data_IF_430720883971
#
_entry.id   IF_430720883971
#
_cell.length_a   1.000
_cell.length_b   1.000
_cell.length_c   1.000
_cell.angle_alpha   90.00
_cell.angle_beta   90.00
_cell.angle_gamma   90.00
#
_symmetry.space_group_name_H-M   'P 1'
#
loop_
_entity.id
_entity.type
_entity.pdbx_description
1 polymer ?
#
# COMPACT_ATOMS: atom_id res chain seq x y z
N UNK A 1 20.49 -24.46 -3.78
CA UNK A 1 20.69 -23.22 -4.24
C UNK A 1 20.82 -21.95 -3.51
N UNK A 2 19.53 -21.91 -3.23
CA UNK A 2 18.86 -20.45 -2.66
C UNK A 2 19.91 -20.75 -1.19
N UNK A 3 19.33 -21.60 -0.10
CA UNK A 3 19.84 -21.61 1.30
C UNK A 3 21.44 -21.15 1.15
N UNK A 4 22.36 -21.89 0.10
CA UNK A 4 23.80 -21.01 -0.46
C UNK A 4 23.65 -19.49 -0.38
N UNK A 5 23.04 -19.63 -1.38
CA UNK A 5 22.81 -17.93 -1.68
C UNK A 5 22.19 -16.97 -0.26
N UNK A 6 21.89 -17.15 0.41
CA UNK A 6 21.11 -16.98 1.14
C UNK A 6 22.42 -16.60 2.50
N UNK A 7 23.32 -18.00 3.12
CA UNK A 7 24.29 -18.24 3.62
C UNK A 7 24.65 -19.11 3.16
N UNK A 8 26.56 -19.15 2.58
CA UNK A 8 27.17 -17.93 3.37
C UNK A 8 27.50 -16.61 1.95
N UNK A 9 26.39 -16.81 1.32
CA UNK A 9 26.54 -16.16 0.09
C UNK A 9 26.39 -14.44 0.27
N UNK A 10 25.02 -14.29 1.31
CA UNK A 10 24.95 -12.81 1.18
C UNK A 10 24.70 -12.47 2.45
N UNK A 11 24.23 -12.95 3.26
CA UNK A 11 24.20 -13.06 4.83
C UNK A 11 24.93 -14.14 5.89
N UNK A 12 25.27 -13.12 7.00
CA UNK A 12 26.43 -14.20 8.04
C UNK A 12 25.08 -14.44 9.03
N UNK A 13 24.88 -14.42 10.37
CA UNK A 13 24.05 -14.42 11.67
C UNK A 13 22.51 -14.53 11.07
N UNK A 14 21.85 -15.65 11.44
CA UNK A 14 20.79 -15.05 11.66
C UNK A 14 19.85 -14.52 12.74
N UNK A 15 18.73 -13.31 11.85
CA UNK A 15 18.12 -12.75 13.36
C UNK A 15 16.77 -13.37 13.88
N UNK A 16 17.30 -14.43 15.20
CA UNK A 16 16.47 -15.51 15.52
C UNK A 16 15.76 -14.99 16.66
N UNK A 17 15.06 -13.35 17.31
CA UNK A 17 14.70 -13.14 17.39
C UNK A 17 13.39 -12.35 16.58
N UNK A 18 13.81 -12.06 14.80
CA UNK A 18 12.66 -11.79 14.02
C UNK A 18 11.98 -13.22 13.29
N UNK A 19 12.97 -13.91 13.28
CA UNK A 19 12.34 -14.86 12.88
C UNK A 19 11.15 -15.98 13.88
N UNK A 20 11.49 -15.79 15.06
CA UNK A 20 10.66 -16.13 16.19
C UNK A 20 9.12 -15.37 15.99
N UNK A 21 8.84 -13.77 15.91
CA UNK A 21 8.28 -12.88 15.49
C UNK A 21 7.46 -13.20 14.52
N UNK A 22 8.19 -13.79 13.42
CA UNK A 22 7.32 -14.04 12.00
C UNK A 22 6.95 -15.25 12.33
N UNK A 23 7.07 -16.39 13.30
CA UNK A 23 5.87 -17.49 13.65
C UNK A 23 5.17 -16.99 13.76
N UNK A 24 4.87 -16.65 14.82
CA UNK A 24 3.81 -15.90 15.74
C UNK A 24 2.91 -15.44 14.41
N UNK A 25 3.48 -14.55 13.73
CA UNK A 25 2.63 -13.80 12.52
C UNK A 25 1.85 -15.10 11.68
N UNK A 26 3.10 -16.05 11.41
CA UNK A 26 2.21 -17.05 10.46
C UNK A 26 1.28 -17.60 10.84
N UNK A 27 1.02 -18.31 12.45
CA UNK A 27 0.58 -18.59 12.82
C UNK A 27 -1.11 -17.90 12.87
N UNK A 28 -1.38 -16.76 13.55
CA UNK A 28 -1.93 -15.76 13.64
C UNK A 28 -2.64 -15.75 12.02
N UNK A 29 -1.95 -15.99 11.00
CA UNK A 29 -2.41 -15.31 9.60
C UNK A 29 -3.32 -17.00 9.20
N UNK A 30 -2.87 -18.35 9.95
CA UNK A 30 -3.77 -19.25 9.84
C UNK A 30 -5.22 -19.40 9.93
N UNK A 31 -5.46 -18.07 11.28
CA UNK A 31 -6.64 -18.23 11.53
C UNK A 31 -7.84 -17.57 10.77
N UNK A 32 -9.12 -18.06 11.24
CA UNK A 32 -10.52 -17.55 10.46
C UNK A 32 -10.59 -16.33 10.45
N UNK A 33 -10.36 -15.71 11.39
CA UNK A 33 -10.23 -14.21 11.83
C UNK A 33 -9.57 -13.39 11.28
N UNK A 34 -8.17 -13.79 10.65
CA UNK A 34 -7.18 -13.17 9.98
C UNK A 34 -8.08 -13.70 8.30
N UNK A 35 -8.33 -14.56 7.94
CA UNK A 35 -9.25 -14.85 6.80
C UNK A 35 -10.57 -13.57 6.90
N UNK A 36 -11.00 -13.16 7.95
CA UNK A 36 -12.21 -12.37 7.72
C UNK A 36 -11.63 -10.69 7.55
N UNK A 37 -10.56 -10.47 8.31
CA UNK A 37 -9.74 -9.39 8.02
C UNK A 37 -9.40 -9.00 6.69
N UNK A 38 -8.63 -10.41 6.08
CA UNK A 38 -8.23 -9.72 4.48
C UNK A 38 -9.59 -9.43 3.62
N UNK A 39 -10.31 -9.98 3.80
CA UNK A 39 -11.69 -9.56 3.02
C UNK A 39 -12.47 -8.52 3.61
N UNK A 40 -11.98 -8.23 4.53
CA UNK A 40 -12.44 -6.90 4.80
C UNK A 40 -11.51 -5.72 4.39
N UNK A 41 -9.97 -6.00 4.04
CA UNK A 41 -9.49 -5.11 3.39
C UNK A 41 -9.63 -4.83 2.13
N UNK A 42 -9.50 -5.91 1.32
CA UNK A 42 -10.32 -5.92 -0.05
C UNK A 42 -11.86 -4.61 -0.07
N UNK A 43 -12.82 -5.49 0.44
CA UNK A 43 -13.94 -4.49 0.54
C UNK A 43 -13.50 -3.21 0.92
N UNK A 44 -12.98 -2.69 2.14
CA UNK A 44 -12.87 -0.96 1.90
C UNK A 44 -11.82 -0.50 0.68
N UNK A 45 -10.69 -1.52 0.49
CA UNK A 45 -10.48 -0.75 -0.71
C UNK A 45 -11.31 -0.47 -2.27
N UNK A 46 -12.11 -1.27 -2.15
CA UNK A 46 -13.30 -1.15 -2.96
C UNK A 46 -14.36 0.12 -2.93
N UNK A 47 -14.34 -0.15 -1.76
CA UNK A 47 -15.30 1.30 -1.13
C UNK A 47 -14.24 2.81 -1.28
N UNK A 48 -13.42 2.55 -1.05
CA UNK A 48 -12.79 3.64 -1.25
C UNK A 48 -12.17 4.18 -2.06
N UNK A 49 -12.00 3.39 -3.14
CA UNK A 49 -12.11 3.29 -4.51
C UNK A 49 -13.35 4.29 -5.52
N UNK A 50 -14.09 3.30 -5.15
CA UNK A 50 -15.65 4.01 -5.45
C UNK A 50 -15.96 5.31 -5.04
N UNK A 51 -15.94 5.51 -3.62
CA UNK A 51 -15.68 7.06 -3.41
C UNK A 51 -14.87 8.46 -3.91
N UNK A 52 -13.76 7.84 -4.13
CA UNK A 52 -13.15 8.66 -4.53
C UNK A 52 -13.20 8.98 -6.15
N UNK A 53 -13.84 7.80 -6.61
CA UNK A 53 -14.46 7.74 -8.41
C UNK A 53 -15.48 9.01 -8.46
N UNK A 54 -16.38 8.69 -7.35
CA UNK A 54 -17.29 9.63 -7.05
C UNK A 54 -17.46 11.00 -7.27
N UNK A 55 -16.24 11.09 -6.01
CA UNK A 55 -15.58 12.63 -5.99
C UNK A 55 -15.08 13.18 -7.52
N UNK A 56 -14.73 11.99 -8.33
CA UNK A 56 -14.23 12.34 -9.83
C UNK A 56 -13.00 12.46 -9.83
N UNK A 57 -11.99 11.89 -8.67
CA UNK A 57 -10.88 11.71 -8.68
C UNK A 57 -10.05 10.09 -9.97
N UNK A 58 -9.27 10.16 -10.41
CA UNK A 58 -8.97 9.40 -11.82
C UNK A 58 -8.10 8.50 -10.88
N UNK A 59 -8.74 7.03 -10.57
CA UNK A 59 -7.69 5.64 -10.15
C UNK A 59 -7.13 4.84 -11.08
N UNK A 60 -6.30 5.14 -11.36
CA UNK A 60 -5.22 3.75 -12.35
C UNK A 60 -6.00 2.58 -12.17
N UNK A 61 -6.73 2.41 -13.66
CA UNK A 61 -6.83 1.16 -14.01
C UNK A 61 -8.74 1.27 -13.59
N UNK A 62 -8.83 2.25 -13.29
CA UNK A 62 -10.48 2.25 -13.00
C UNK A 62 -11.19 1.82 -11.33
N UNK A 63 -10.24 1.14 -10.53
CA UNK A 63 -10.71 0.34 -9.01
C UNK A 63 -9.19 -0.26 -8.91
N UNK A 64 -9.78 -1.30 -7.63
CA UNK A 64 -8.80 -2.06 -7.37
C UNK A 64 -8.72 -3.47 -6.84
N UNK A 65 -8.47 -4.71 -7.12
CA UNK A 65 -9.17 -5.91 -6.48
C UNK A 65 -8.31 -6.52 -5.95
N UNK A 66 -7.22 -5.31 -4.92
CA UNK A 66 -6.49 -5.76 -3.66
C UNK A 66 -6.49 -4.95 -2.76
N UNK A 67 -5.61 -4.48 -1.86
CA UNK A 67 -5.60 -3.76 -0.81
C UNK A 67 -4.76 -1.88 -1.24
N UNK A 68 -4.58 -2.16 -2.16
CA UNK A 68 -4.36 -0.49 -2.63
C UNK A 68 -5.18 0.16 -3.51
N UNK A 69 -4.57 1.49 -3.89
CA UNK A 69 -5.42 2.19 -4.89
C UNK A 69 -4.46 3.09 -5.58
N UNK A 70 -4.47 3.38 -6.56
CA UNK A 70 -3.04 4.84 -7.21
C UNK A 70 -4.39 6.01 -7.93
N UNK A 71 -4.22 6.81 -7.29
CA UNK A 71 -5.21 7.82 -7.04
C UNK A 71 -4.39 8.99 -8.50
N UNK A 72 -4.36 9.16 -9.60
CA UNK A 72 -3.90 10.45 -10.41
C UNK A 72 -4.82 11.78 -10.12
N UNK A 73 -3.57 12.69 -9.81
CA UNK A 73 -4.26 14.46 -9.92
C UNK A 73 -4.13 15.03 -10.84
N UNK A 74 -3.37 14.92 -12.28
CA UNK A 74 -3.35 14.88 -13.44
C UNK A 74 -4.46 16.18 -13.43
N UNK A 75 -5.75 15.47 -14.03
CA UNK A 75 -6.98 15.90 -14.31
C UNK A 75 -7.28 17.01 -12.93
N UNK A 76 -6.26 17.23 -11.72
CA UNK A 76 -6.61 17.94 -10.45
C UNK A 76 -6.10 19.37 -10.77
N UNK A 77 -5.00 19.06 -11.83
CA UNK A 77 -4.19 20.62 -12.09
C UNK A 77 -2.70 20.10 -10.39
N UNK A 78 -2.65 19.55 -9.79
CA UNK A 78 -1.62 19.29 -8.89
C UNK A 78 -1.14 17.71 -8.90
N UNK A 79 0.11 17.96 -8.30
CA UNK A 79 0.84 16.95 -8.16
C UNK A 79 1.00 15.95 -6.75
N UNK A 80 1.61 14.97 -6.58
CA UNK A 80 1.43 13.94 -5.56
C UNK A 80 2.14 14.37 -4.37
N UNK A 81 3.35 15.36 -4.72
CA UNK A 81 4.13 15.82 -3.83
C UNK A 81 3.65 17.00 -3.31
N UNK A 82 2.62 17.92 -3.62
CA UNK A 82 2.49 18.88 -3.36
C UNK A 82 1.02 18.20 -2.33
N UNK A 83 -0.02 17.40 -2.80
CA UNK A 83 -1.11 17.02 -2.16
C UNK A 83 -0.60 15.82 -1.43
N UNK A 84 0.20 15.03 -0.94
CA UNK A 84 1.36 14.16 0.11
C UNK A 84 1.25 15.25 1.04
N UNK A 85 2.24 16.93 0.94
CA UNK A 85 2.40 17.43 2.05
C UNK A 85 1.38 18.20 3.00
N UNK A 86 0.43 18.38 2.09
CA UNK A 86 -0.82 18.53 2.81
C UNK A 86 -2.09 17.67 3.48
N UNK A 87 -1.87 16.69 3.12
CA UNK A 87 -2.32 15.41 3.62
C UNK A 87 -1.78 15.03 5.19
N UNK A 88 -0.46 15.13 5.06
CA UNK A 88 0.42 14.99 6.30
C UNK A 88 0.68 15.98 7.53
N UNK A 89 0.23 17.37 6.71
CA UNK A 89 0.02 18.43 7.80
C UNK A 89 -1.61 17.88 8.53
N UNK A 90 -2.28 17.40 7.90
CA UNK A 90 -3.61 17.06 7.93
C UNK A 90 -3.57 15.72 9.04
N UNK A 91 -2.48 15.50 9.50
CA UNK A 91 -2.51 13.48 10.08
C UNK A 91 -2.92 12.74 9.23
N UNK A 92 -2.77 12.54 7.91
CA UNK A 92 -3.43 11.57 6.62
C UNK A 92 -1.89 11.32 5.73
N UNK A 93 -1.72 9.72 6.76
CA UNK A 93 -0.11 9.54 5.67
C UNK A 93 -0.71 8.66 4.77
N UNK A 94 0.14 9.32 3.61
CA UNK A 94 -0.06 8.75 2.57
C UNK A 94 1.59 8.68 1.38
N UNK A 95 1.50 7.98 0.42
CA UNK A 95 3.00 8.06 -0.61
C UNK A 95 2.57 9.02 -1.84
N UNK A 96 3.39 9.80 -2.66
CA UNK A 96 3.33 10.13 -3.93
C UNK A 96 4.06 8.86 -4.55
N UNK A 97 3.23 9.07 -5.59
CA UNK A 97 3.20 7.43 -6.31
C UNK A 97 3.28 8.04 -7.83
N UNK A 98 4.36 7.48 -8.33
CA UNK A 98 4.87 7.43 -9.98
C UNK A 98 3.14 7.05 -10.82
N UNK A 99 2.57 7.38 -11.61
CA UNK A 99 1.58 6.89 -13.01
C UNK A 99 1.89 6.90 -13.71
N UNK A 100 1.75 5.91 -14.42
CA UNK A 100 1.60 6.03 -16.23
C UNK A 100 1.32 7.14 -17.05
N UNK A 101 2.53 7.63 -17.53
CA UNK A 101 2.56 8.80 -18.43
C UNK A 101 3.59 9.98 -17.06
N UNK A 102 4.14 9.97 -16.09
CA UNK A 102 5.02 10.64 -15.56
C UNK A 102 6.22 10.53 -16.17
N UNK A 103 6.91 11.62 -16.74
CA UNK A 103 7.93 11.94 -17.19
C UNK A 103 9.68 11.61 -16.08
N UNK A 104 9.12 11.68 -14.55
CA UNK A 104 10.25 12.05 -13.47
C UNK A 104 9.23 10.92 -12.49
N UNK A 105 10.25 10.27 -11.90
CA UNK A 105 9.96 9.16 -11.01
C UNK A 105 10.32 10.82 -9.47
N UNK A 106 11.05 11.79 -9.69
CA UNK A 106 11.14 12.68 -8.87
C UNK A 106 9.68 13.37 -8.36
N UNK A 107 8.69 13.95 -9.42
CA UNK A 107 7.97 14.27 -9.53
C UNK A 107 6.41 13.46 -9.55
N UNK A 108 6.28 13.18 -9.05
CA UNK A 108 5.09 12.03 -9.54
C UNK A 108 3.90 12.40 -9.31
N UNK A 109 2.84 12.38 -10.03
CA UNK A 109 1.66 12.43 -10.20
C UNK A 109 0.61 12.51 -9.52
N UNK A 110 0.45 11.24 -8.58
CA UNK A 110 -0.01 10.19 -7.84
C UNK A 110 0.13 9.99 -6.56
N UNK A 111 -0.73 9.87 -5.69
CA UNK A 111 -0.94 9.33 -4.40
C UNK A 111 -1.47 8.00 -4.13
N UNK A 112 -0.70 7.13 -3.42
CA UNK A 112 -1.57 5.29 -3.27
C UNK A 112 -1.68 5.44 -1.67
N UNK A 113 -3.13 4.99 -1.98
CA UNK A 113 -3.70 4.79 -0.44
C UNK A 113 -3.75 3.17 -0.38
N UNK A 114 -3.72 3.19 0.86
CA UNK A 114 -4.07 1.55 1.23
C UNK A 114 -4.68 0.98 2.31
N UNK A 115 -5.67 0.16 2.86
CA UNK A 115 -6.68 -0.49 3.57
C UNK A 115 -6.30 -0.74 4.90
N UNK A 116 -4.92 -2.12 4.34
CA UNK A 116 -4.20 -3.43 5.70
C UNK A 116 -4.81 -2.30 7.26
N UNK A 117 -4.12 -1.15 7.56
CA UNK A 117 -3.71 -0.38 8.48
C UNK A 117 -4.88 -0.18 8.98
N UNK A 118 -5.76 0.50 8.43
CA UNK A 118 -7.24 1.12 9.50
C UNK A 118 -8.07 0.25 9.83
N UNK A 119 -7.84 -0.75 8.88
CA UNK A 119 -8.83 -2.57 9.10
C UNK A 119 -8.51 -3.09 10.18
N UNK A 120 -7.20 -2.54 10.14
CA UNK A 120 -6.61 -3.63 11.28
C UNK A 120 -6.85 -2.93 12.89
N UNK A 121 -7.46 -1.73 12.85
CA UNK A 121 -7.80 -0.78 14.30
C UNK A 121 -9.29 -1.40 14.84
#
# INVERSE_FOLDING_TARGET
LINQAVSPGLQGGPHNHAIAGIAVALQQAMTPEFKAYQQQVVANCKTLSAALMELGYDIVTGGSDNHLILLDLRSRGTDGGRAERVLEICSIACNKNTCPGDVSALRPSGLRFGTPALTSR
#
